data_IF_965869213493
#
_entry.id   IF_965869213493
#
_cell.length_a   1.000
_cell.length_b   1.000
_cell.length_c   1.000
_cell.angle_alpha   90.00
_cell.angle_beta   90.00
_cell.angle_gamma   90.00
#
_symmetry.space_group_name_H-M   'P 1'
#
loop_
_entity.id
_entity.type
_entity.pdbx_description
1 polymer ?
#
# COMPACT_ATOMS: atom_id res chain seq x y z
N UNK A 1 3.16 10.11 24.80
CA UNK A 1 3.43 9.41 23.46
C UNK A 1 2.77 8.37 22.89
N UNK A 2 2.21 9.26 21.77
CA UNK A 2 1.36 8.05 20.55
C UNK A 2 2.44 6.99 20.31
N UNK A 3 2.08 5.83 20.83
CA UNK A 3 2.99 4.80 20.32
C UNK A 3 2.54 4.44 19.33
N UNK A 4 2.81 4.87 17.70
CA UNK A 4 2.93 4.96 16.45
C UNK A 4 3.40 3.40 15.68
N UNK A 5 2.90 2.49 16.24
CA UNK A 5 2.82 0.97 15.90
C UNK A 5 3.07 1.20 14.42
N UNK A 6 3.37 0.05 13.83
CA UNK A 6 3.75 0.16 12.45
C UNK A 6 2.17 -0.59 11.91
N UNK A 7 1.25 0.06 10.85
CA UNK A 7 0.42 -0.49 10.69
C UNK A 7 0.07 -1.19 9.84
N UNK A 8 1.41 -2.20 9.15
CA UNK A 8 1.43 -3.56 8.62
C UNK A 8 0.59 -4.60 9.32
N UNK A 9 0.27 -5.19 8.82
CA UNK A 9 -0.89 -6.59 9.38
C UNK A 9 0.61 -7.41 9.82
N UNK A 10 0.57 -7.63 11.26
CA UNK A 10 1.48 -8.53 11.89
C UNK A 10 2.57 -7.88 12.14
N UNK A 11 2.49 -6.57 12.13
CA UNK A 11 4.16 -6.23 13.07
C UNK A 11 3.94 -5.70 14.14
N UNK A 12 4.84 -6.09 14.77
CA UNK A 12 4.88 -5.72 16.33
C UNK A 12 5.84 -4.43 16.35
N UNK A 13 6.89 -4.14 15.22
CA UNK A 13 7.68 -3.11 15.56
C UNK A 13 7.22 -1.49 15.45
N UNK A 14 7.93 -1.03 16.15
CA UNK A 14 7.38 0.52 15.96
C UNK A 14 7.71 1.20 14.42
N UNK A 15 6.27 2.04 14.39
CA UNK A 15 6.31 3.27 13.35
C UNK A 15 7.23 4.16 13.00
N UNK A 16 8.09 3.95 12.24
CA UNK A 16 9.62 5.32 12.13
C UNK A 16 8.95 6.01 10.74
N UNK A 17 8.61 5.53 9.90
CA UNK A 17 8.18 6.45 8.64
C UNK A 17 6.87 6.22 8.11
N UNK A 18 6.52 7.09 7.33
CA UNK A 18 4.79 6.92 6.89
C UNK A 18 4.63 7.10 5.16
N UNK A 19 3.96 6.03 4.64
CA UNK A 19 3.86 5.66 3.59
C UNK A 19 2.11 5.87 3.27
N UNK A 20 2.00 6.95 2.34
CA UNK A 20 0.35 7.88 2.15
C UNK A 20 -0.18 7.55 2.98
N UNK A 21 0.05 8.51 4.44
CA UNK A 21 -0.59 8.58 5.62
C UNK A 21 -0.92 7.46 6.81
N UNK A 22 -0.12 5.63 6.24
CA UNK A 22 0.07 4.84 6.95
C UNK A 22 1.65 4.77 7.48
N UNK A 23 1.57 4.92 9.17
CA UNK A 23 2.95 4.81 9.76
C UNK A 23 3.16 3.42 9.55
N UNK A 24 4.70 2.94 9.39
CA UNK A 24 5.30 1.90 8.88
C UNK A 24 6.28 2.31 9.52
N UNK A 25 7.33 0.53 10.10
CA UNK A 25 8.43 0.21 10.41
C UNK A 25 9.46 0.52 8.69
N UNK A 26 10.79 0.58 9.30
CA UNK A 26 11.40 1.27 8.45
C UNK A 26 11.19 0.12 6.83
N UNK A 27 11.30 -1.21 7.64
CA UNK A 27 11.62 -2.59 6.78
C UNK A 27 10.34 -2.47 5.57
N UNK A 28 9.19 -2.31 6.16
CA UNK A 28 7.74 -2.57 5.46
C UNK A 28 7.98 -1.31 4.78
N UNK A 29 8.21 -0.51 4.74
CA UNK A 29 8.26 1.28 4.15
C UNK A 29 9.13 1.44 3.08
N UNK A 30 10.37 0.17 2.85
CA UNK A 30 11.06 0.37 2.00
C UNK A 30 10.79 -0.95 1.19
N UNK A 31 10.20 -1.98 1.91
CA UNK A 31 9.74 -2.99 0.74
C UNK A 31 8.42 -2.52 -0.34
N UNK A 32 7.73 -1.75 0.54
CA UNK A 32 6.28 -0.65 -0.24
C UNK A 32 7.06 0.00 -1.20
N UNK A 33 8.56 0.64 -0.91
CA UNK A 33 9.22 1.54 -1.95
C UNK A 33 9.89 0.85 -3.08
N UNK A 34 10.48 -0.13 -2.98
CA UNK A 34 10.76 -1.23 -3.80
C UNK A 34 9.58 -1.83 -4.71
N UNK A 35 8.86 -2.37 -4.43
CA UNK A 35 7.56 -2.60 -5.48
C UNK A 35 7.06 -1.47 -6.11
N UNK A 36 7.00 -0.55 -5.55
CA UNK A 36 6.38 0.60 -6.09
C UNK A 36 7.13 1.41 -7.28
N UNK A 37 8.55 1.39 -6.65
CA UNK A 37 9.41 1.40 -8.16
C UNK A 37 9.49 0.95 -8.88
N UNK A 38 9.42 -0.46 -8.68
CA UNK A 38 9.42 -1.84 -10.11
C UNK A 38 8.06 -1.60 -11.13
N UNK A 39 7.00 -1.47 -9.75
CA UNK A 39 5.67 -1.23 -10.62
C UNK A 39 5.63 0.44 -11.52
N UNK A 40 6.28 1.51 -10.99
CA UNK A 40 6.58 2.17 -11.85
C UNK A 40 7.74 2.55 -12.76
N UNK A 41 8.53 1.48 -12.77
CA UNK A 41 10.25 1.74 -13.60
C UNK A 41 9.41 0.44 -15.04
N UNK A 42 8.12 0.26 -15.14
CA UNK A 42 7.91 -0.50 -16.46
C UNK A 42 8.61 -2.23 -16.53
N UNK A 43 8.79 -2.23 -16.00
CA UNK A 43 8.84 -3.83 -15.85
C UNK A 43 7.70 -4.71 -15.95
N UNK A 44 7.45 -4.99 -17.48
CA UNK A 44 6.73 -5.29 -17.81
C UNK A 44 5.35 -6.16 -16.99
N UNK A 45 4.16 -6.22 -17.59
CA UNK A 45 3.19 -6.76 -16.29
C UNK A 45 3.25 -6.58 -15.39
N UNK A 46 3.52 -5.47 -14.50
CA UNK A 46 3.00 -5.22 -13.23
C UNK A 46 1.59 -4.81 -12.86
N UNK A 47 0.99 -5.51 -13.02
CA UNK A 47 -0.52 -5.19 -12.68
C UNK A 47 -0.89 -4.85 -11.12
N UNK A 48 -1.46 -4.00 -10.68
CA UNK A 48 -1.76 -3.24 -10.20
C UNK A 48 -2.02 -4.42 -8.26
N UNK A 49 -2.97 -5.30 -9.25
CA UNK A 49 -2.81 -6.77 -8.45
C UNK A 49 -1.88 -7.71 -7.97
N UNK A 50 -0.87 -7.56 -8.73
CA UNK A 50 0.63 -7.91 -7.90
C UNK A 50 1.42 -7.17 -6.78
N UNK A 51 0.70 -6.14 -6.55
CA UNK A 51 1.35 -5.16 -5.47
C UNK A 51 1.23 -6.17 -4.13
N UNK A 52 1.23 -7.47 -3.87
CA UNK A 52 0.98 -7.67 -2.96
C UNK A 52 1.11 -6.72 -1.49
N UNK A 53 2.44 -6.43 -1.48
CA UNK A 53 2.59 -5.58 0.22
C UNK A 53 1.87 -3.91 0.56
N UNK A 54 1.75 -2.98 -0.92
CA UNK A 54 1.37 -2.19 -1.34
C UNK A 54 -0.55 -2.51 -0.51
N UNK A 55 -0.60 -3.76 -1.09
CA UNK A 55 -2.27 -4.05 -1.68
C UNK A 55 -2.76 -4.16 0.43
N UNK A 56 -1.80 -5.09 1.02
CA UNK A 56 -2.13 -5.23 2.55
C UNK A 56 -2.15 -3.72 3.12
N UNK A 57 -1.56 -3.03 2.82
CA UNK A 57 -1.64 -1.36 3.11
C UNK A 57 -2.65 -0.24 2.96
N UNK A 58 -3.03 -0.61 1.42
CA UNK A 58 -3.91 0.25 0.75
C UNK A 58 -5.73 0.41 1.61
N UNK A 59 -5.67 -0.61 1.96
CA UNK A 59 -6.68 -0.64 2.90
C UNK A 59 -7.05 0.71 4.17
N UNK A 60 -5.91 0.90 4.24
CA UNK A 60 -5.46 1.97 5.67
C UNK A 60 -5.20 3.03 4.90
N UNK A 61 -4.95 3.27 3.50
CA UNK A 61 -4.94 4.72 2.93
C UNK A 61 -6.18 5.22 2.81
N UNK A 62 -6.53 6.47 3.43
CA UNK A 62 -7.59 7.15 2.96
C UNK A 62 -8.12 7.57 1.94
N UNK A 63 -7.23 7.85 1.11
CA UNK A 63 -7.54 8.39 0.02
C UNK A 63 -8.30 6.95 -1.39
N UNK A 64 -7.67 5.87 -0.90
CA UNK A 64 -7.10 4.54 -1.61
C UNK A 64 -8.98 4.06 -1.21
N UNK A 65 -9.18 4.44 -0.28
CA UNK A 65 -10.52 3.57 0.58
C UNK A 65 -11.43 4.57 -0.89
N UNK A 66 -11.34 5.63 -1.19
CA UNK A 66 -11.91 6.63 -1.57
C UNK A 66 -11.65 6.58 -3.23
N UNK A 67 -11.32 5.84 -3.88
CA UNK A 67 -10.30 5.39 -4.92
C UNK A 67 -11.29 3.92 -5.58
N UNK A 68 -11.38 3.21 -4.46
CA UNK A 68 -12.00 1.82 -4.18
C UNK A 68 -13.06 1.88 -4.47
N UNK A 69 -14.01 2.80 -4.11
CA UNK A 69 -15.58 3.00 -4.44
C UNK A 69 -15.74 2.76 -5.77
N UNK A 70 -14.67 2.17 -6.79
CA UNK A 70 -15.17 2.28 -7.86
C UNK A 70 -14.72 1.08 -8.69
N UNK A 71 -13.68 0.13 -8.03
CA UNK A 71 -12.64 -1.03 -8.25
C UNK A 71 -13.51 -2.03 -8.24
N UNK A 72 -14.12 -2.78 -9.00
CA UNK A 72 -14.86 -4.25 -8.46
C UNK A 72 -13.74 -4.79 -8.10
N UNK A 73 -14.01 -5.98 -7.21
CA UNK A 73 -13.11 -7.23 -6.94
C UNK A 73 -12.38 -7.54 -7.71
N UNK A 74 -12.53 -7.59 -9.31
CA UNK A 74 -11.81 -8.13 -10.24
C UNK A 74 -10.84 -7.16 -10.96
N UNK A 75 -11.17 -6.29 -10.47
CA UNK A 75 -9.64 -5.04 -11.05
C UNK A 75 -10.23 -4.33 -12.15
N UNK A 76 -11.68 -4.30 -12.49
CA UNK A 76 -12.06 -3.70 -13.34
C UNK A 76 -12.38 -2.37 -13.37
N UNK A 77 -11.94 -1.20 -13.44
CA UNK A 77 -13.19 0.24 -13.75
C UNK A 77 -14.21 0.32 -14.11
N UNK A 78 -15.32 0.42 -13.42
CA UNK A 78 -16.75 1.05 -14.42
C UNK A 78 -17.07 1.84 -14.82
N UNK A 79 -16.85 2.36 -16.55
CA UNK A 79 -16.35 3.31 -17.55
C UNK A 79 -17.81 4.23 -17.18
N UNK A 80 -17.62 5.48 -17.04
CA UNK A 80 -18.83 5.94 -17.24
C UNK A 80 -19.43 6.58 -19.17
#
# INVERSE_FOLDING_TARGET
MIDDGCKYPGCPKRARKTWALVPLCDDHHEVIRAETQRYYNGSVNAKYNLRLEYLKIAKLIPWSRLKMGEVLPDGSLRGH
#
